data_IF_660529639977
#
_entry.id   IF_660529639977
#
_cell.length_a   1.000
_cell.length_b   1.000
_cell.length_c   1.000
_cell.angle_alpha   90.00
_cell.angle_beta   90.00
_cell.angle_gamma   90.00
#
_symmetry.space_group_name_H-M   'P 1'
#
loop_
_entity.id
_entity.type
_entity.pdbx_description
1 polymer ?
#
# COMPACT_ATOMS: atom_id res chain seq x y z
N UNK A 1 -0.41 11.29 5.31
CA UNK A 1 -0.82 9.55 6.30
C UNK A 1 -1.04 8.78 5.15
N UNK A 2 -1.25 7.82 5.17
CA UNK A 2 -1.53 6.57 4.82
C UNK A 2 -2.81 6.90 5.21
N UNK A 3 -4.25 6.69 4.72
CA UNK A 3 -5.44 6.20 5.15
C UNK A 3 -5.50 4.75 6.29
N UNK A 4 -4.94 3.90 6.02
CA UNK A 4 -5.09 2.61 6.51
C UNK A 4 -4.34 2.62 7.72
N UNK A 5 -3.69 4.30 8.74
CA UNK A 5 -3.06 4.08 9.83
C UNK A 5 -4.32 4.66 10.99
N UNK A 6 -5.25 5.69 10.19
CA UNK A 6 -6.09 5.88 11.16
C UNK A 6 -7.16 5.87 10.93
N UNK A 7 -7.75 4.69 9.81
CA UNK A 7 -8.88 3.73 9.94
C UNK A 7 -9.61 3.56 10.98
N UNK A 8 -9.30 3.09 11.80
CA UNK A 8 -9.45 2.79 13.44
C UNK A 8 -10.04 4.03 13.91
N UNK A 9 -9.56 4.91 14.51
CA UNK A 9 -9.90 6.19 14.66
C UNK A 9 -10.74 6.66 13.88
N UNK A 10 -11.25 6.78 12.78
CA UNK A 10 -12.12 7.20 12.12
C UNK A 10 -13.45 5.88 12.06
N UNK A 11 -13.48 5.05 12.50
CA UNK A 11 -14.22 4.18 12.84
C UNK A 11 -14.90 4.19 13.87
N UNK A 12 -13.99 4.89 14.86
CA UNK A 12 -14.19 5.02 16.20
C UNK A 12 -14.94 6.56 16.50
N UNK A 13 -14.75 7.26 15.43
CA UNK A 13 -15.29 8.18 15.29
C UNK A 13 -14.29 9.79 15.95
N UNK A 14 -13.48 9.39 16.58
CA UNK A 14 -12.19 10.32 16.94
C UNK A 14 -11.23 11.01 16.29
N UNK A 15 -11.52 10.70 14.99
CA UNK A 15 -11.37 11.78 13.59
C UNK A 15 -12.59 11.55 12.53
N UNK A 16 -12.60 12.50 12.10
CA UNK A 16 -13.19 12.79 10.39
C UNK A 16 -12.53 13.03 9.53
N UNK A 17 -12.75 12.64 8.58
CA UNK A 17 -12.33 13.25 6.91
C UNK A 17 -12.74 14.06 6.09
N UNK A 18 -11.92 15.36 6.09
CA UNK A 18 -12.13 16.13 5.15
C UNK A 18 -11.46 16.54 3.91
N UNK A 19 -12.31 17.31 3.05
CA UNK A 19 -11.89 17.91 1.89
C UNK A 19 -11.99 16.19 0.97
N UNK A 20 -12.79 15.14 1.16
CA UNK A 20 -12.50 13.77 0.80
C UNK A 20 -12.41 14.04 -0.80
N UNK A 21 -13.26 15.08 -1.41
CA UNK A 21 -13.64 15.35 -2.60
C UNK A 21 -12.32 15.94 -3.56
N UNK A 22 -11.40 16.05 -2.84
CA UNK A 22 -9.78 16.71 -2.89
C UNK A 22 -9.22 15.64 -2.76
N UNK A 23 -9.07 14.48 -2.24
CA UNK A 23 -7.89 13.52 -2.26
C UNK A 23 -7.68 12.73 -3.73
N UNK A 24 -6.95 12.72 -4.63
CA UNK A 24 -6.49 12.05 -5.44
C UNK A 24 -6.52 10.60 -5.13
N UNK A 25 -7.25 8.95 -6.09
CA UNK A 25 -6.78 7.93 -5.36
C UNK A 25 -5.56 7.65 -4.95
N UNK A 26 -5.32 6.76 -4.05
CA UNK A 26 -4.25 6.37 -3.39
C UNK A 26 -3.48 5.25 -4.60
N UNK A 27 -2.65 5.80 -5.20
CA UNK A 27 -1.85 4.82 -6.49
C UNK A 27 -1.15 3.17 -5.89
N UNK A 28 -1.51 3.26 -4.43
CA UNK A 28 -1.37 1.70 -3.90
C UNK A 28 0.92 1.89 -3.79
N UNK A 29 0.70 0.87 -2.75
CA UNK A 29 2.44 0.39 -2.88
C UNK A 29 2.99 -0.45 -3.58
N UNK A 30 3.98 0.75 -3.98
CA UNK A 30 4.84 0.20 -4.81
C UNK A 30 5.97 -0.30 -4.61
N UNK A 31 6.59 -1.53 -4.58
CA UNK A 31 7.82 -2.50 -4.25
C UNK A 31 9.02 -2.03 -5.56
N UNK A 32 9.98 -1.04 -5.47
CA UNK A 32 11.09 -1.02 -5.89
C UNK A 32 12.20 -1.63 -5.64
N UNK A 33 12.58 -2.96 -6.80
CA UNK A 33 13.77 -3.47 -6.87
C UNK A 33 14.46 -3.79 -8.14
N UNK A 34 15.79 -3.48 -7.93
CA UNK A 34 16.62 -3.46 -9.21
C UNK A 34 16.78 -4.80 -9.76
N UNK A 35 16.09 -4.82 -11.02
CA UNK A 35 16.48 -5.80 -11.67
C UNK A 35 18.24 -6.59 -11.72
N UNK A 36 18.56 -7.12 -10.98
CA UNK A 36 19.81 -8.22 -10.86
C UNK A 36 19.55 -8.87 -11.86
N UNK A 37 20.15 -9.81 -13.10
CA UNK A 37 20.26 -10.68 -13.56
C UNK A 37 19.76 -12.35 -13.10
N UNK A 38 20.21 -12.45 -11.69
CA UNK A 38 19.91 -13.53 -10.97
C UNK A 38 19.11 -13.16 -9.89
N UNK A 39 17.79 -12.73 -9.59
CA UNK A 39 17.08 -12.66 -8.50
C UNK A 39 17.31 -14.44 -8.16
N UNK A 40 17.00 -13.88 -6.71
CA UNK A 40 17.03 -15.43 -6.51
C UNK A 40 15.78 -16.03 -6.19
N UNK A 41 15.38 -17.50 -5.99
CA UNK A 41 14.19 -17.86 -5.84
C UNK A 41 13.06 -17.54 -5.08
N UNK A 42 14.05 -17.42 -4.02
CA UNK A 42 13.77 -16.91 -2.66
C UNK A 42 13.30 -15.45 -2.74
N UNK A 43 13.23 -14.18 -3.25
CA UNK A 43 13.44 -13.42 -3.69
C UNK A 43 12.04 -13.13 -4.59
N UNK A 44 11.79 -14.03 -5.56
CA UNK A 44 10.91 -14.02 -6.29
C UNK A 44 9.93 -14.39 -5.57
N UNK A 45 9.56 -15.66 -4.87
CA UNK A 45 8.68 -15.83 -4.11
C UNK A 45 8.34 -15.01 -2.93
N UNK A 46 8.59 -13.92 -2.43
CA UNK A 46 8.31 -12.78 -1.74
C UNK A 46 7.65 -11.83 -2.68
N UNK A 47 8.12 -11.56 -3.75
CA UNK A 47 7.59 -10.53 -4.61
C UNK A 47 6.24 -11.22 -5.38
N UNK A 48 6.27 -12.51 -5.82
CA UNK A 48 4.86 -12.56 -5.83
C UNK A 48 3.97 -13.13 -4.27
N UNK A 49 4.30 -13.19 -3.84
CA UNK A 49 3.56 -13.08 -2.11
C UNK A 49 2.68 -11.72 -1.90
N UNK A 50 4.11 -10.73 -2.16
CA UNK A 50 3.55 -9.29 -2.03
C UNK A 50 2.67 -9.08 -3.06
N UNK A 51 2.73 -9.75 -4.24
CA UNK A 51 2.53 -8.82 -5.87
C UNK A 51 0.81 -8.43 -5.38
N UNK A 52 -0.17 -7.63 -5.05
CA UNK A 52 -1.64 -7.41 -5.19
C UNK A 52 -2.27 -7.74 -5.85
N UNK A 53 -3.19 -9.18 -6.43
CA UNK A 53 -3.90 -9.74 -7.28
C UNK A 53 -5.47 -9.45 -6.70
N UNK A 54 -6.01 -8.27 -7.78
CA UNK A 54 -7.26 -8.34 -7.35
C UNK A 54 -8.35 -9.22 -7.57
#
# INVERSE_FOLDING_TARGET
MPEDQVVDEVRRGDLIRVLEDWCEPFAGYHLYYPNRRHTSPAFAAVVDALRFRA
#
